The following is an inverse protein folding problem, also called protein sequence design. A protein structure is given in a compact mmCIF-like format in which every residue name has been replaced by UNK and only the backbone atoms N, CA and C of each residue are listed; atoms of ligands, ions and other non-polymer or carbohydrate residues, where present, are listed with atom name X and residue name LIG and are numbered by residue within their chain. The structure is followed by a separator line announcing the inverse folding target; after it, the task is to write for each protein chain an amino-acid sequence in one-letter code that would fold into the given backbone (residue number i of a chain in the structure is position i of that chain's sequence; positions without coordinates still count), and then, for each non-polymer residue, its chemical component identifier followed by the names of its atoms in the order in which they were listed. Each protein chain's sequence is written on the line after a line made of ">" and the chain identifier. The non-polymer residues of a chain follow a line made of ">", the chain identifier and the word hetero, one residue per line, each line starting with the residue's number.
data_IF_603478129022
#
_entry.id   IF_603478129022
#
_cell.length_a   1.000
_cell.length_b   1.000
_cell.length_c   1.000
_cell.angle_alpha   90.00
_cell.angle_beta   90.00
_cell.angle_gamma   90.00
#
_symmetry.space_group_name_H-M   'P 1'
#
loop_
_entity.id
_entity.type
_entity.pdbx_description
1 polymer ?
#
# COMPACT_ATOMS: atom_id res chain seq x y z
N UNK A 1 11.52 -18.74 -0.19
CA UNK A 1 10.55 -17.33 0.11
C UNK A 1 10.19 -16.68 -0.50
N UNK A 2 9.54 -15.78 -1.24
CA UNK A 2 9.44 -14.72 -2.06
C UNK A 2 9.01 -13.59 -1.68
N UNK A 3 9.49 -12.24 -1.11
CA UNK A 3 9.33 -10.95 -0.75
C UNK A 3 8.61 -10.45 -2.11
N UNK A 4 7.42 -10.09 -1.75
CA UNK A 4 6.58 -9.91 -2.73
C UNK A 4 6.21 -8.17 -2.31
N UNK A 5 6.39 -7.59 -1.46
CA UNK A 5 5.99 -6.68 -0.90
C UNK A 5 6.65 -6.08 0.14
N UNK A 6 7.07 -4.46 -0.17
CA UNK A 6 8.07 -3.93 0.62
C UNK A 6 7.35 -2.82 1.02
N UNK A 7 7.19 -2.96 2.54
CA UNK A 7 6.50 -1.90 3.41
C UNK A 7 7.53 -0.94 3.69
N UNK A 8 7.11 1.14 3.48
CA UNK A 8 7.73 1.48 3.38
C UNK A 8 7.51 2.49 4.42
N UNK A 9 6.50 2.75 4.36
CA UNK A 9 5.43 3.33 5.64
C UNK A 9 4.31 2.57 6.31
N UNK A 10 4.09 2.76 7.21
CA UNK A 10 3.08 2.05 8.59
C UNK A 10 3.03 2.72 9.39
N UNK A 11 1.62 2.71 10.03
CA UNK A 11 0.78 3.06 10.88
C UNK A 11 0.47 1.61 12.28
N UNK A 12 -0.25 2.32 13.32
CA UNK A 12 -0.85 1.42 13.64
C UNK A 12 -2.11 0.99 13.32
N UNK A 13 -2.81 1.28 11.99
CA UNK A 13 -3.61 0.89 11.71
C UNK A 13 -3.78 0.45 10.21
N UNK A 14 -2.39 0.46 9.57
CA UNK A 14 -2.31 0.00 8.52
C UNK A 14 -0.81 0.21 7.54
N UNK A 15 -0.67 -0.10 6.54
CA UNK A 15 0.85 -0.21 5.88
C UNK A 15 0.67 0.59 4.48
N UNK A 16 1.48 0.76 3.92
CA UNK A 16 2.13 1.12 2.34
C UNK A 16 3.11 1.11 1.89
N UNK A 17 3.50 0.57 0.73
CA UNK A 17 4.50 0.22 0.12
C UNK A 17 4.31 -0.30 -1.34
N UNK A 18 5.11 -1.22 -1.45
CA UNK A 18 5.57 -1.63 -3.18
C UNK A 18 5.69 -2.54 -3.00
N UNK A 19 4.49 -3.01 -3.88
CA UNK A 19 4.37 -4.69 -4.43
C UNK A 19 4.62 -5.21 -5.77
N UNK A 20 5.71 -6.16 -5.64
CA UNK A 20 6.06 -6.81 -6.65
C UNK A 20 4.84 -7.36 -7.73
N UNK A 21 4.17 -7.11 -7.43
CA UNK A 21 3.15 -8.73 -8.41
C UNK A 21 2.45 -7.48 -8.82
N UNK A 22 1.95 -6.05 -8.20
CA UNK A 22 1.19 -5.37 -8.82
C UNK A 22 1.75 -5.08 -10.22
N UNK A 23 0.81 -5.28 -11.26
CA UNK A 23 0.81 -4.28 -12.54
C UNK A 23 2.47 -3.41 -12.06
N UNK A 24 4.03 -3.59 -13.07
CA UNK A 24 4.85 -2.58 -13.32
C UNK A 24 3.84 -1.42 -14.18
N UNK A 25 3.95 -0.06 -13.49
CA UNK A 25 3.99 0.73 -14.57
C UNK A 25 1.92 0.88 -14.64
N UNK A 26 1.04 0.73 -13.92
CA UNK A 26 -0.34 0.73 -13.56
C UNK A 26 -0.42 1.16 -12.23
N UNK A 27 1.03 1.65 -10.93
CA UNK A 27 0.69 1.73 -9.88
C UNK A 27 0.70 0.72 -8.99
N UNK A 28 2.25 0.18 -8.50
CA UNK A 28 2.40 -1.01 -8.06
C UNK A 28 2.74 -0.85 -6.62
N UNK A 29 2.18 0.38 -6.12
CA UNK A 29 2.28 1.15 -4.57
C UNK A 29 1.18 0.59 -4.05
N UNK A 30 0.96 0.02 -2.88
CA UNK A 30 -0.12 -0.59 -2.36
C UNK A 30 -0.30 0.33 -0.89
N UNK A 31 -2.14 -0.20 -0.40
CA UNK A 31 -2.64 0.03 0.93
C UNK A 31 -3.06 -1.06 1.38
N UNK A 32 -2.50 -1.04 2.54
CA UNK A 32 -3.50 -2.46 3.56
C UNK A 32 -3.94 -1.98 5.15
N UNK A 33 -4.81 -2.12 5.18
CA UNK A 33 -5.69 -1.96 6.45
C UNK A 33 -5.27 -3.25 7.55
N UNK A 34 -5.10 -3.19 8.86
CA UNK A 34 -4.81 -4.08 9.15
C UNK A 34 -6.37 -5.12 9.93
N UNK A 35 -7.56 -3.89 10.31
CA UNK A 35 -8.24 -4.47 10.97
C UNK A 35 -9.93 -4.05 10.08
N UNK A 36 -9.22 -4.42 8.74
CA UNK A 36 -10.14 -4.17 7.42
C UNK A 36 -9.89 -4.98 6.28
N UNK A 37 -10.81 -5.43 5.83
CA UNK A 37 -10.18 -6.06 4.48
C UNK A 37 -9.92 -5.33 3.32
N UNK A 38 -9.21 -4.07 3.62
CA UNK A 38 -9.24 -3.04 2.74
C UNK A 38 -7.77 -3.15 2.40
N UNK A 39 -7.37 -4.10 0.79
CA UNK A 39 -6.21 -4.06 0.59
C UNK A 39 -6.15 -3.70 -0.99
N UNK A 40 -5.46 -2.55 -1.48
CA UNK A 40 -5.85 -1.60 -3.01
C UNK A 40 -4.14 -1.74 -3.23
N UNK A 41 -4.26 -1.76 -4.23
CA UNK A 41 -2.82 -1.32 -5.61
C UNK A 41 -3.62 -0.98 -6.00
N UNK A 42 -2.26 0.11 -7.16
CA UNK A 42 -2.67 0.96 -8.52
C UNK A 42 -2.39 2.56 -7.98
N UNK A 43 -1.64 2.74 -7.32
CA UNK A 43 -1.24 3.63 -6.66
C UNK A 43 0.38 4.41 -7.68
N UNK A 44 0.12 5.34 -8.20
CA UNK A 44 1.98 5.76 -9.46
C UNK A 44 3.07 6.10 -8.60
N UNK A 45 2.56 6.60 -7.01
CA UNK A 45 4.05 6.66 -6.00
C UNK A 45 3.39 6.46 -4.76
N UNK A 46 4.63 6.30 -3.62
CA UNK A 46 4.31 6.37 -2.18
C UNK A 46 3.87 7.02 -1.44
N UNK A 47 3.53 8.26 -2.59
CA UNK A 47 2.78 9.47 -1.88
C UNK A 47 1.73 9.29 -1.78
N UNK A 48 1.00 8.80 -3.16
CA UNK A 48 -0.46 8.70 -2.94
C UNK A 48 -0.80 7.21 -1.96
N UNK A 49 -0.13 6.45 -2.01
CA UNK A 49 -0.53 5.62 -1.27
C UNK A 49 -0.66 5.96 0.11
N UNK A 50 0.58 6.59 0.54
CA UNK A 50 0.39 7.45 2.14
C UNK A 50 -1.02 7.91 2.43
N UNK A 51 -1.23 9.04 1.04
CA UNK A 51 -2.36 9.65 1.27
C UNK A 51 -3.39 8.60 1.40
N UNK A 52 -3.37 7.81 0.76
CA UNK A 52 -4.72 7.01 0.91
C UNK A 52 -4.77 6.52 1.98
N UNK A 53 -3.85 6.13 3.02
CA UNK A 53 -3.65 5.32 3.93
C UNK A 53 -4.00 5.78 5.43
N UNK A 54 -3.71 7.67 5.18
CA UNK A 54 -4.25 8.34 6.22
C UNK A 54 -5.81 8.65 6.09
N UNK A 55 -6.03 9.31 5.03
CA UNK A 55 -8.00 9.44 4.61
C UNK A 55 -8.35 8.18 5.53
N UNK A 56 -7.94 7.01 5.27
CA UNK A 56 -8.93 5.49 5.03
C UNK A 56 -8.59 5.45 6.83
N UNK A 57 -7.66 6.43 7.24
CA UNK A 57 -7.44 5.72 8.63
C UNK A 57 -8.46 7.09 9.51
N UNK A 58 -8.51 8.02 8.93
CA UNK A 58 -9.34 9.32 9.70
C UNK A 58 -10.19 9.39 10.37
#
# INVERSE_FOLDING_TARGET
>A
MEITRIIQFFTDSGEAGFDREASPGNGPYYVKLYDDSYDVTGFDTLDEAIEELRYATE
#
